data_IF_090568764911
#
_entry.id   IF_090568764911
#
_cell.length_a   1.000
_cell.length_b   1.000
_cell.length_c   1.000
_cell.angle_alpha   90.00
_cell.angle_beta   90.00
_cell.angle_gamma   90.00
#
_symmetry.space_group_name_H-M   'P 1'
#
loop_
_entity.id
_entity.type
_entity.pdbx_description
1 polymer ?
#
# COMPACT_ATOMS: atom_id res chain seq x y z
N UNK A 1 47.23 62.73 -44.88
CA UNK A 1 46.90 61.81 -43.34
C UNK A 1 45.79 60.74 -43.39
N UNK A 2 46.34 59.49 -43.43
CA UNK A 2 44.82 58.96 -43.96
C UNK A 2 44.67 58.16 -42.85
N UNK A 3 43.67 58.23 -42.17
CA UNK A 3 43.16 57.50 -40.30
C UNK A 3 42.65 56.34 -41.13
N UNK A 4 43.23 55.11 -40.12
CA UNK A 4 42.94 53.76 -40.58
C UNK A 4 41.76 53.46 -39.53
N UNK A 5 40.65 53.14 -39.34
CA UNK A 5 39.42 52.54 -38.62
C UNK A 5 39.50 51.23 -38.59
N UNK A 6 39.84 50.73 -37.43
CA UNK A 6 40.07 49.91 -36.95
C UNK A 6 39.06 49.00 -36.16
N UNK A 7 37.84 48.46 -37.23
CA UNK A 7 36.71 47.73 -36.66
C UNK A 7 36.96 46.38 -36.03
N UNK A 8 37.14 46.41 -34.40
CA UNK A 8 36.99 45.62 -33.54
C UNK A 8 35.53 44.38 -33.47
N UNK A 9 35.39 43.32 -34.53
CA UNK A 9 34.24 42.66 -34.16
C UNK A 9 34.26 41.98 -33.26
N UNK A 10 33.82 42.34 -32.17
CA UNK A 10 33.53 41.20 -30.67
C UNK A 10 32.73 39.83 -31.32
N UNK A 11 33.26 39.49 -31.73
CA UNK A 11 32.80 37.46 -31.46
C UNK A 11 31.82 37.22 -30.57
N UNK A 12 30.63 37.57 -29.66
CA UNK A 12 30.29 37.09 -28.85
C UNK A 12 29.99 35.29 -29.09
N UNK A 13 30.92 34.32 -28.65
CA UNK A 13 30.38 33.08 -28.64
C UNK A 13 29.31 32.80 -27.80
N UNK A 14 27.79 32.86 -28.04
CA UNK A 14 27.23 32.25 -27.04
C UNK A 14 27.25 30.97 -26.84
N UNK A 15 28.07 30.57 -25.76
CA UNK A 15 27.92 28.65 -25.05
C UNK A 15 26.57 28.36 -24.77
N UNK A 16 25.97 28.19 -25.63
CA UNK A 16 24.70 27.34 -25.36
C UNK A 16 25.36 26.07 -24.71
N UNK A 17 24.61 26.31 -23.24
CA UNK A 17 25.11 25.18 -22.38
C UNK A 17 24.20 24.46 -22.29
N UNK A 18 24.24 23.29 -23.34
CA UNK A 18 23.30 22.29 -22.75
C UNK A 18 22.89 21.86 -21.76
N UNK A 19 22.10 22.77 -20.84
CA UNK A 19 22.00 21.58 -19.40
C UNK A 19 21.33 20.51 -19.87
N UNK A 20 21.89 19.44 -19.84
CA UNK A 20 21.97 18.14 -19.17
C UNK A 20 20.86 18.12 -18.01
N UNK A 21 19.18 18.33 -18.77
CA UNK A 21 18.40 18.40 -17.20
C UNK A 21 18.60 16.84 -16.86
N UNK A 22 19.50 16.68 -15.72
CA UNK A 22 19.69 15.49 -15.20
C UNK A 22 18.39 14.70 -15.05
N UNK A 23 17.52 13.85 -15.94
CA UNK A 23 16.58 13.32 -15.75
C UNK A 23 16.96 12.42 -15.07
N UNK A 24 16.86 12.45 -13.90
CA UNK A 24 16.26 11.60 -12.68
C UNK A 24 14.75 11.19 -13.11
N UNK A 25 14.95 10.13 -12.93
CA UNK A 25 13.92 9.01 -13.12
C UNK A 25 12.72 9.01 -12.11
N UNK A 26 11.41 9.02 -12.32
CA UNK A 26 10.67 8.84 -11.20
C UNK A 26 11.06 7.31 -10.53
N UNK A 27 11.08 7.64 -8.81
CA UNK A 27 11.27 6.44 -8.71
C UNK A 27 10.38 6.11 -7.71
N UNK A 28 9.84 4.32 -7.69
CA UNK A 28 8.45 4.09 -7.01
C UNK A 28 8.94 3.13 -6.11
N UNK A 29 8.82 3.04 -4.83
CA UNK A 29 8.45 1.65 -4.04
C UNK A 29 7.37 0.79 -4.38
N UNK A 30 7.38 -0.43 -4.23
CA UNK A 30 6.73 -1.50 -4.26
C UNK A 30 7.24 -2.36 -2.44
N UNK A 31 6.58 -2.05 -1.90
CA UNK A 31 6.42 -2.99 -0.63
C UNK A 31 5.23 -3.89 -0.26
N UNK A 32 5.32 -5.43 -0.45
CA UNK A 32 4.98 -6.66 0.00
C UNK A 32 5.38 -7.02 0.87
N UNK A 33 4.20 -8.21 1.06
CA UNK A 33 4.70 -9.30 2.12
C UNK A 33 5.73 -10.12 1.27
N UNK A 34 6.96 -10.04 0.97
CA UNK A 34 7.63 -11.28 -0.26
C UNK A 34 8.02 -12.07 0.76
N UNK A 35 7.79 -11.97 2.13
CA UNK A 35 7.88 -13.08 3.50
C UNK A 35 6.46 -13.51 3.97
N UNK A 36 6.44 -14.50 4.61
CA UNK A 36 5.10 -14.55 5.75
C UNK A 36 3.94 -15.23 4.80
N UNK A 37 2.86 -15.42 6.14
CA UNK A 37 1.52 -16.03 5.92
C UNK A 37 1.21 -15.82 3.71
N UNK A 38 1.43 -14.63 3.22
CA UNK A 38 0.77 -14.40 2.22
C UNK A 38 1.84 -14.17 1.11
N UNK A 39 3.28 -14.77 1.11
CA UNK A 39 4.55 -14.76 0.27
C UNK A 39 4.01 -15.46 -1.21
N UNK A 40 3.04 -16.57 -1.08
CA UNK A 40 3.20 -17.44 -2.25
C UNK A 40 1.89 -16.16 -3.41
N UNK A 41 1.24 -15.25 -2.93
CA UNK A 41 0.64 -14.00 -3.77
C UNK A 41 1.27 -12.83 -4.06
N UNK A 42 2.46 -12.33 -3.24
CA UNK A 42 2.99 -11.13 -3.21
C UNK A 42 3.71 -11.06 -4.98
N UNK A 43 4.31 -11.82 -5.40
CA UNK A 43 5.55 -11.74 -6.53
C UNK A 43 4.57 -11.51 -7.90
N UNK A 44 3.13 -12.13 -7.80
CA UNK A 44 2.42 -12.33 -9.42
C UNK A 44 2.23 -9.96 -8.68
N UNK A 45 1.22 -10.14 -7.74
CA UNK A 45 0.91 -8.71 -7.02
C UNK A 45 1.89 -7.40 -7.46
N UNK A 46 3.39 -7.62 -7.17
CA UNK A 46 4.51 -7.00 -7.97
C UNK A 46 4.97 -6.90 -8.99
N UNK A 47 4.66 -8.21 -9.55
CA UNK A 47 5.16 -7.96 -11.40
C UNK A 47 3.50 -7.17 -12.24
N UNK A 48 2.58 -7.55 -11.60
CA UNK A 48 1.95 -6.50 -12.01
C UNK A 48 1.67 -4.47 -11.97
N UNK A 49 2.58 -4.61 -10.71
CA UNK A 49 2.84 -3.69 -10.30
C UNK A 49 3.76 -2.94 -11.36
N UNK A 50 4.81 -3.75 -11.60
CA UNK A 50 6.20 -3.25 -12.39
C UNK A 50 5.36 -3.53 -13.92
N UNK A 51 4.62 -4.23 -14.48
CA UNK A 51 4.29 -3.80 -15.47
C UNK A 51 3.29 -2.45 -16.05
N UNK A 52 2.57 -2.12 -15.07
CA UNK A 52 1.96 -0.79 -15.25
C UNK A 52 2.90 0.39 -15.01
N UNK A 53 4.01 0.36 -14.28
CA UNK A 53 4.76 1.21 -14.32
C UNK A 53 5.60 1.15 -15.51
N UNK A 54 6.06 -0.03 -16.10
CA UNK A 54 7.00 0.01 -17.58
C UNK A 54 6.07 0.81 -18.44
N UNK A 55 4.70 -0.14 -18.17
CA UNK A 55 3.89 0.50 -19.65
C UNK A 55 3.92 2.21 -19.57
N UNK A 56 3.24 2.87 -18.51
CA UNK A 56 3.66 4.28 -17.82
C UNK A 56 4.67 4.86 -18.89
N UNK A 57 6.07 4.30 -18.22
CA UNK A 57 7.61 4.99 -18.79
C UNK A 57 7.64 4.48 -20.13
N UNK A 58 7.11 3.35 -21.14
CA UNK A 58 7.18 3.15 -22.07
C UNK A 58 6.42 4.24 -23.28
N UNK A 59 5.34 4.51 -22.86
CA UNK A 59 4.32 5.59 -23.17
C UNK A 59 4.57 6.68 -23.87
N UNK A 60 5.81 7.04 -23.41
CA UNK A 60 6.44 8.75 -23.44
C UNK A 60 5.95 9.65 -22.94
N UNK A 61 4.55 9.90 -22.42
CA UNK A 61 3.70 10.96 -22.26
C UNK A 61 3.64 10.99 -20.62
N UNK A 62 4.35 10.29 -19.66
CA UNK A 62 4.45 10.60 -18.24
C UNK A 62 5.49 11.71 -17.88
N UNK A 63 4.64 12.22 -17.62
CA UNK A 63 5.74 14.01 -17.37
C UNK A 63 7.15 14.47 -18.42
N UNK A 64 6.53 14.37 -19.37
CA UNK A 64 7.61 15.17 -20.14
C UNK A 64 8.33 13.87 -20.67
N UNK A 65 8.20 12.16 -20.73
CA UNK A 65 9.06 11.31 -21.05
C UNK A 65 10.02 10.76 -20.02
N UNK A 66 9.20 10.93 -19.19
CA UNK A 66 10.20 10.09 -17.30
C UNK A 66 9.98 9.03 -17.64
N UNK A 67 11.08 8.20 -17.45
CA UNK A 67 11.09 6.74 -16.65
C UNK A 67 10.64 6.49 -15.49
N UNK A 68 10.20 5.65 -15.06
CA UNK A 68 10.06 5.24 -14.05
C UNK A 68 11.43 4.03 -12.69
N UNK A 69 11.89 3.89 -12.38
CA UNK A 69 12.42 2.99 -11.49
C UNK A 69 11.98 2.38 -10.39
N UNK A 70 11.76 1.24 -10.45
CA UNK A 70 11.67 0.52 -8.66
C UNK A 70 12.38 -0.44 -8.23
N UNK A 71 12.59 0.29 -6.94
CA UNK A 71 12.28 -0.75 -5.77
C UNK A 71 11.85 -1.47 -4.82
N UNK A 72 11.93 -2.68 -4.86
CA UNK A 72 10.84 -3.88 -3.97
C UNK A 72 11.50 -3.58 -2.74
N UNK A 73 10.63 -3.63 -1.76
CA UNK A 73 10.98 -3.73 -0.17
C UNK A 73 9.97 -5.06 0.69
N UNK A 74 10.39 -6.11 1.41
CA UNK A 74 9.54 -6.77 2.39
C UNK A 74 8.92 -5.92 3.21
N UNK A 75 7.08 -6.33 3.52
CA UNK A 75 6.29 -5.83 4.66
C UNK A 75 6.36 -6.89 5.42
N UNK A 76 6.73 -8.17 5.45
CA UNK A 76 6.71 -9.36 5.89
C UNK A 76 4.96 -9.59 6.41
N UNK A 77 4.32 -8.98 6.04
CA UNK A 77 2.73 -9.03 6.52
C UNK A 77 2.53 -8.49 7.82
N UNK A 78 2.82 -9.22 9.20
CA UNK A 78 3.13 -9.52 9.61
C UNK A 78 3.72 -8.86 11.38
N UNK A 79 5.21 -8.08 10.86
CA UNK A 79 5.77 -7.83 11.66
C UNK A 79 5.87 -5.92 11.31
N UNK A 80 5.15 -5.01 11.91
CA UNK A 80 5.21 -3.65 11.74
C UNK A 80 6.14 -2.80 11.92
N UNK A 81 6.66 -3.46 12.80
CA UNK A 81 8.25 -2.46 12.79
C UNK A 81 9.34 -2.70 11.74
N UNK A 82 9.75 -4.00 11.47
CA UNK A 82 10.03 -4.60 10.31
C UNK A 82 9.71 -3.53 8.80
N UNK A 83 8.21 -3.75 9.06
CA UNK A 83 7.69 -2.49 7.64
C UNK A 83 7.96 -1.64 7.47
N UNK A 84 7.81 -1.05 8.78
CA UNK A 84 8.74 0.57 8.70
C UNK A 84 9.94 0.86 8.49
N UNK A 85 10.19 -0.09 8.74
CA UNK A 85 12.13 0.27 8.72
C UNK A 85 12.34 0.24 6.81
N UNK A 86 11.90 -1.13 6.34
CA UNK A 86 11.59 -1.43 5.05
C UNK A 86 11.20 -0.05 4.23
N UNK A 87 10.08 0.39 4.54
CA UNK A 87 9.54 1.50 3.86
C UNK A 87 9.98 3.00 3.92
N UNK A 88 10.80 3.09 5.10
CA UNK A 88 12.03 4.42 5.53
C UNK A 88 12.96 4.34 4.15
N UNK A 89 13.36 2.79 4.24
CA UNK A 89 14.20 2.86 3.33
C UNK A 89 14.40 3.38 2.05
N UNK A 90 13.02 3.07 1.42
CA UNK A 90 11.95 3.37 0.30
C UNK A 90 12.36 4.54 -0.15
N UNK A 91 11.85 5.51 0.95
CA UNK A 91 11.63 6.96 1.34
C UNK A 91 12.99 7.60 1.30
N UNK A 92 13.59 7.44 1.71
CA UNK A 92 15.01 7.58 1.85
C UNK A 92 15.68 7.32 0.60
N UNK A 93 15.64 6.44 -0.05
CA UNK A 93 16.30 6.05 -1.61
C UNK A 93 15.74 6.47 -2.24
N UNK A 94 14.37 7.79 -1.89
CA UNK A 94 13.97 8.97 -3.32
C UNK A 94 12.73 8.23 -3.85
N UNK A 95 12.18 7.03 -3.25
CA UNK A 95 10.81 7.03 -3.85
C UNK A 95 9.67 8.29 -3.41
N UNK A 96 9.33 8.56 -4.54
CA UNK A 96 8.26 9.76 -4.18
C UNK A 96 6.55 8.94 -4.40
N UNK A 97 6.30 7.98 -4.41
CA UNK A 97 5.52 6.89 -4.40
C UNK A 97 5.27 5.68 -3.77
N UNK A 98 4.52 5.05 -2.96
CA UNK A 98 4.67 3.20 -2.76
C UNK A 98 3.64 2.53 -3.31
N UNK A 99 3.56 1.51 -4.27
CA UNK A 99 2.51 0.54 -4.08
C UNK A 99 3.07 -0.41 -3.09
N UNK A 100 1.67 -0.79 -1.91
CA UNK A 100 2.03 -1.51 -0.93
C UNK A 100 1.06 -0.83 0.08
N UNK A 101 1.27 -0.71 1.71
CA UNK A 101 1.15 -2.78 1.49
C UNK A 101 0.20 -3.54 1.52
N UNK A 102 0.16 -4.51 1.66
CA UNK A 102 -1.10 -5.65 1.38
C UNK A 102 -1.73 -5.79 2.59
N UNK A 103 -1.03 -6.06 4.01
CA UNK A 103 -1.93 -6.33 4.99
C UNK A 103 -2.14 -4.97 5.62
N UNK A 104 -3.36 -5.31 6.18
CA UNK A 104 -4.07 -4.47 6.74
C UNK A 104 -3.12 -3.42 7.91
N UNK A 105 -2.37 -4.28 9.24
CA UNK A 105 -1.84 -3.87 10.04
C UNK A 105 -0.66 -2.66 9.50
N UNK A 106 0.44 -3.95 8.88
CA UNK A 106 1.83 -3.10 8.21
C UNK A 106 1.45 -2.04 7.43
N UNK A 107 -0.04 -1.91 6.75
CA UNK A 107 -0.48 -0.89 5.75
C UNK A 107 -0.81 0.60 6.51
N UNK A 108 -1.55 0.02 7.78
CA UNK A 108 -1.84 1.18 8.80
C UNK A 108 -0.39 2.05 9.36
N UNK A 109 0.74 1.37 9.66
CA UNK A 109 1.95 1.04 10.03
C UNK A 109 2.52 2.42 9.01
N UNK A 110 2.56 1.82 8.11
CA UNK A 110 3.76 2.49 7.58
C UNK A 110 3.03 3.82 6.82
N UNK A 111 1.58 3.65 6.63
CA UNK A 111 0.80 5.10 5.96
C UNK A 111 0.75 6.05 7.38
N UNK A 112 0.60 5.46 8.58
CA UNK A 112 1.26 6.83 9.61
C UNK A 112 1.89 7.43 10.26
N UNK A 113 3.46 6.54 10.08
CA UNK A 113 4.64 6.62 10.60
C UNK A 113 5.60 6.84 9.21
N UNK A 114 5.37 6.39 8.28
CA UNK A 114 6.23 6.82 6.76
C UNK A 114 5.64 7.94 6.16
N UNK A 115 4.36 7.27 4.81
CA UNK A 115 3.92 7.68 4.46
C UNK A 115 3.73 9.57 4.11
N UNK A 116 2.85 9.55 4.99
CA UNK A 116 1.83 10.16 5.89
C UNK A 116 2.87 11.50 6.01
N UNK A 117 3.75 11.82 7.02
CA UNK A 117 4.78 12.33 7.73
C UNK A 117 5.60 12.65 6.53
N UNK A 118 6.20 12.16 5.45
CA UNK A 118 7.28 12.16 4.45
C UNK A 118 5.84 13.03 2.86
N UNK A 119 4.98 12.78 3.00
CA UNK A 119 4.09 13.81 2.27
C UNK A 119 4.33 12.13 0.87
N UNK A 120 4.79 11.25 1.47
CA UNK A 120 4.46 9.99 0.13
C UNK A 120 3.47 9.62 -0.48
N UNK A 121 2.80 9.61 -1.61
CA UNK A 121 1.50 8.63 -1.75
C UNK A 121 1.53 7.19 -1.72
N UNK A 122 0.90 6.83 -0.87
CA UNK A 122 0.51 5.16 -0.72
C UNK A 122 -0.97 4.39 -1.32
N UNK A 123 -0.55 3.56 -1.81
CA UNK A 123 -1.99 2.91 -2.70
C UNK A 123 -1.69 1.49 -2.50
N UNK A 124 -2.62 0.72 -1.59
CA UNK A 124 -2.35 -0.61 -0.95
C UNK A 124 -3.68 -1.80 -2.32
N UNK A 125 -2.88 -2.37 -2.33
CA UNK A 125 -3.34 -3.02 -3.45
C UNK A 125 -4.92 -3.85 -2.83
N UNK A 126 -4.83 -4.60 -1.47
CA UNK A 126 -5.31 -5.23 -0.95
C UNK A 126 -5.46 -5.32 0.55
N UNK A 127 -4.87 -4.26 1.14
CA UNK A 127 -5.61 -4.15 2.95
C UNK A 127 -6.66 -3.61 3.05
N UNK A 128 -7.44 -4.18 3.22
CA UNK A 128 -9.26 -4.28 3.25
C UNK A 128 -9.89 -3.64 5.06
N UNK A 129 -8.89 -3.73 5.52
CA UNK A 129 -9.42 -3.63 7.21
C UNK A 129 -10.04 -1.64 6.89
N UNK A 130 -12.01 -2.14 7.82
CA UNK A 130 -12.00 -0.74 7.90
C UNK A 130 -11.88 0.21 9.01
N UNK A 131 -10.31 -0.21 9.54
CA UNK A 131 -9.91 0.83 10.00
C UNK A 131 -9.04 2.41 9.79
N UNK A 132 -8.59 1.26 8.54
CA UNK A 132 -8.26 2.33 7.34
C UNK A 132 -9.14 3.28 6.50
N UNK A 133 -10.35 3.52 6.59
CA UNK A 133 -11.11 4.25 5.94
C UNK A 133 -10.69 5.44 6.97
N UNK A 134 -10.96 5.70 8.13
CA UNK A 134 -10.92 6.23 8.90
C UNK A 134 -9.64 7.09 9.94
N UNK A 135 -8.03 6.72 9.07
CA UNK A 135 -6.64 7.24 9.40
C UNK A 135 -6.72 8.28 9.20
N UNK A 136 -5.95 8.84 9.66
CA UNK A 136 -5.78 11.03 9.42
C UNK A 136 -4.47 10.59 8.11
N UNK A 137 -4.63 10.05 7.02
CA UNK A 137 -3.98 9.75 6.18
C UNK A 137 -3.62 11.26 5.34
N UNK A 138 -4.13 12.64 5.74
CA UNK A 138 -4.00 13.77 5.17
C UNK A 138 -4.36 13.66 3.28
N UNK A 139 -5.01 12.60 2.81
CA UNK A 139 -5.00 12.62 1.52
C UNK A 139 -3.87 11.89 0.68
N UNK A 140 -2.69 11.13 1.58
CA UNK A 140 -1.99 10.55 1.38
C UNK A 140 -2.01 9.10 0.99
N UNK A 141 -3.04 8.16 1.70
CA UNK A 141 -3.10 6.87 1.82
C UNK A 141 -4.52 6.74 0.53
N UNK A 142 -4.37 5.92 0.22
CA UNK A 142 -5.08 5.30 -0.83
C UNK A 142 -5.30 3.49 -0.83
N UNK A 143 -6.87 3.00 -1.61
CA UNK A 143 -6.34 1.60 -1.56
C UNK A 143 -7.42 0.96 -2.95
N UNK A 144 -7.02 0.03 -3.64
CA UNK A 144 -7.78 0.07 -4.46
C UNK A 144 -8.99 -1.06 -4.36
N UNK A 145 -8.72 -1.89 -3.05
CA UNK A 145 -9.69 -2.80 -2.71
C UNK A 145 -10.85 -2.64 -2.08
N UNK A 146 -11.97 -2.74 -1.85
CA UNK A 146 -13.10 -2.38 -1.07
C UNK A 146 -12.54 -2.48 0.63
N UNK A 147 -13.89 -1.92 1.42
CA UNK A 147 -13.35 -2.20 3.18
C UNK A 147 -13.93 -3.25 3.29
N UNK A 148 -13.40 -3.97 3.94
CA UNK A 148 -14.82 -4.79 4.59
C UNK A 148 -15.74 -4.74 5.52
N UNK A 149 -15.97 -3.49 5.45
CA UNK A 149 -17.20 -2.73 6.68
C UNK A 149 -18.77 -3.45 5.41
N UNK A 150 -18.73 -3.76 4.30
CA UNK A 150 -19.30 -3.72 3.72
C UNK A 150 -19.66 -5.49 3.77
N UNK A 151 -18.21 -5.97 3.23
CA UNK A 151 -18.84 -7.44 3.33
C UNK A 151 -19.24 -8.33 4.30
N UNK A 152 -18.83 -7.72 5.55
CA UNK A 152 -19.30 -8.20 6.69
C UNK A 152 -20.62 -8.20 7.12
N UNK A 153 -21.10 -7.16 6.70
CA UNK A 153 -22.99 -6.86 6.86
C UNK A 153 -23.31 -7.70 5.78
N UNK A 154 -22.78 -8.03 4.71
CA UNK A 154 -23.40 -9.05 3.30
C UNK A 154 -23.33 -10.31 3.95
N UNK A 155 -21.91 -10.57 4.66
CA UNK A 155 -22.11 -11.98 5.10
C UNK A 155 -23.04 -12.13 6.37
N UNK A 156 -23.53 -11.06 7.03
CA UNK A 156 -24.39 -11.15 8.13
C UNK A 156 -26.00 -11.22 7.99
N UNK A 157 -26.55 -10.77 6.41
CA UNK A 157 -27.43 -10.59 5.75
C UNK A 157 -27.70 -12.04 5.21
N UNK A 158 -26.75 -12.54 4.72
CA UNK A 158 -26.53 -14.25 4.24
C UNK A 158 -27.17 -14.76 5.33
N UNK A 159 -25.97 -15.01 6.49
CA UNK A 159 -26.50 -15.90 7.99
C UNK A 159 -27.89 -15.56 8.12
N UNK A 160 -28.22 -14.48 8.36
CA UNK A 160 -29.75 -14.09 8.79
C UNK A 160 -30.70 -15.18 7.08
N UNK A 161 -30.71 -14.89 6.24
CA UNK A 161 -31.49 -15.33 5.27
C UNK A 161 -31.30 -17.12 5.18
N UNK A 162 -29.96 -17.50 5.78
CA UNK A 162 -29.86 -19.08 5.87
C UNK A 162 -30.63 -19.42 7.08
N UNK A 163 -31.45 -18.71 8.25
CA UNK A 163 -32.27 -18.81 9.07
C UNK A 163 -30.96 -19.25 10.86
N UNK A 164 -30.07 -18.82 10.55
CA UNK A 164 -28.89 -18.93 11.58
C UNK A 164 -29.38 -18.34 12.75
N UNK A 165 -29.48 -18.89 14.10
CA UNK A 165 -29.78 -18.21 15.57
C UNK A 165 -28.37 -18.13 15.91
N UNK A 166 -27.55 -18.56 15.75
CA UNK A 166 -26.55 -18.04 16.82
C UNK A 166 -25.06 -18.48 15.81
N UNK A 167 -24.15 -17.50 16.56
CA UNK A 167 -22.46 -17.70 15.96
C UNK A 167 -21.25 -17.76 16.87
N UNK A 168 -20.38 -18.48 16.17
CA UNK A 168 -19.27 -18.24 16.95
C UNK A 168 -18.53 -17.61 15.56
N UNK A 169 -17.27 -16.81 16.26
CA UNK A 169 -16.33 -15.79 15.12
C UNK A 169 -14.93 -16.22 15.53
N UNK A 170 -14.43 -16.84 14.83
CA UNK A 170 -12.85 -16.75 15.38
C UNK A 170 -12.43 -16.22 14.31
N UNK A 171 -11.22 -15.52 14.48
CA UNK A 171 -10.19 -14.42 13.34
C UNK A 171 -8.97 -14.30 13.56
N UNK A 172 -8.23 -14.22 12.73
CA UNK A 172 -6.66 -14.10 12.81
C UNK A 172 -6.13 -12.82 13.76
N UNK A 173 -5.05 -12.81 14.56
CA UNK A 173 -5.20 -11.88 15.58
C UNK A 173 -4.27 -10.61 14.77
N UNK A 174 -5.13 -10.17 13.91
CA UNK A 174 -4.03 -8.69 13.55
C UNK A 174 -5.18 -7.84 13.15
N UNK A 175 -4.97 -7.16 12.35
CA UNK A 175 -5.77 -6.01 12.62
C UNK A 175 -7.25 -5.61 11.28
N UNK A 176 -6.97 -6.80 10.33
CA UNK A 176 -7.50 -7.13 9.10
C UNK A 176 -8.29 -8.40 9.46
N UNK A 177 -8.01 -9.81 10.21
CA UNK A 177 -9.21 -10.28 10.97
C UNK A 177 -10.23 -9.62 12.04
N UNK A 178 -9.62 -8.72 13.14
CA UNK A 178 -10.58 -8.33 14.13
C UNK A 178 -11.41 -7.10 13.46
N UNK A 179 -11.03 -6.29 12.51
CA UNK A 179 -11.98 -5.31 11.92
C UNK A 179 -13.11 -6.16 11.30
N UNK A 180 -12.89 -6.91 10.20
CA UNK A 180 -13.79 -8.22 10.14
C UNK A 180 -15.08 -8.69 10.84
N UNK A 181 -13.98 -8.97 11.81
CA UNK A 181 -14.82 -9.70 12.94
C UNK A 181 -15.92 -8.73 13.83
N UNK A 182 -15.18 -7.79 13.96
CA UNK A 182 -16.16 -6.81 14.70
C UNK A 182 -17.45 -6.02 13.69
N UNK A 183 -16.78 -6.02 12.60
CA UNK A 183 -18.30 -5.72 11.68
C UNK A 183 -19.22 -6.23 11.76
N UNK A 184 -18.95 -8.27 11.41
CA UNK A 184 -19.87 -9.24 11.12
C UNK A 184 -20.79 -9.08 12.52
N UNK A 185 -19.55 -9.11 13.87
CA UNK A 185 -20.52 -9.05 14.85
C UNK A 185 -21.37 -8.36 15.22
N UNK A 186 -21.14 -7.14 14.83
CA UNK A 186 -22.08 -5.95 15.15
C UNK A 186 -23.17 -6.26 13.73
N UNK A 187 -22.99 -6.26 12.77
CA UNK A 187 -24.25 -6.86 11.79
C UNK A 187 -24.95 -7.75 12.42
N UNK A 188 -24.55 -9.04 12.46
CA UNK A 188 -25.10 -10.14 12.98
C UNK A 188 -25.89 -10.44 14.04
N UNK A 189 -25.57 -8.95 15.54
CA UNK A 189 -26.39 -8.74 16.54
C UNK A 189 -27.50 -8.05 16.25
N UNK A 190 -27.05 -7.17 15.11
CA UNK A 190 -28.57 -6.31 14.46
C UNK A 190 -29.55 -6.30 13.96
N UNK A 191 -29.13 -8.06 13.57
CA UNK A 191 -30.05 -9.08 12.98
C UNK A 191 -30.98 -9.88 13.93
N UNK A 192 -30.34 -9.66 15.06
CA UNK A 192 -31.03 -10.85 16.15
C UNK A 192 -30.74 -11.71 16.67
N UNK A 193 -29.23 -12.46 15.59
CA UNK A 193 -28.31 -13.19 15.72
C UNK A 193 -27.64 -13.64 16.87
N UNK A 194 -27.63 -14.41 17.75
CA UNK A 194 -26.69 -14.85 19.16
C UNK A 194 -25.29 -14.73 18.64
N UNK A 195 -24.19 -13.94 19.08
CA UNK A 195 -23.09 -14.42 18.62
C UNK A 195 -22.60 -15.06 20.37
N UNK A 196 -21.98 -16.23 20.16
CA UNK A 196 -21.75 -16.94 21.35
C UNK A 196 -20.17 -17.02 21.64
N UNK A 197 -19.28 -16.65 20.94
CA UNK A 197 -17.69 -16.61 21.30
C UNK A 197 -17.38 -15.42 20.05
N UNK A 198 -16.45 -15.06 20.49
CA UNK A 198 -15.58 -13.84 19.41
C UNK A 198 -14.16 -14.44 19.89
N UNK A 199 -13.41 -14.78 19.11
CA UNK A 199 -12.04 -15.74 19.82
C UNK A 199 -11.04 -15.06 18.79
N UNK A 200 -9.97 -14.62 18.76
CA UNK A 200 -8.73 -15.00 18.21
C UNK A 200 -7.73 -15.57 18.26
N UNK A 201 -7.33 -16.06 17.08
CA UNK A 201 -6.32 -17.25 16.87
C UNK A 201 -4.99 -16.33 15.70
N UNK A 202 -3.94 -17.35 16.20
CA UNK A 202 -2.49 -16.97 15.47
C UNK A 202 -2.67 -17.80 14.18
N UNK A 203 -2.16 -17.03 13.16
CA UNK A 203 -1.93 -17.68 11.99
C UNK A 203 -0.74 -19.23 11.90
N UNK A 204 -0.78 -20.05 10.97
CA UNK A 204 0.23 -21.08 10.78
C UNK A 204 0.72 -21.94 12.10
N UNK A 205 -0.87 -21.95 13.33
CA UNK A 205 -0.65 -22.97 14.36
C UNK A 205 -0.89 -24.56 13.79
N UNK A 206 -0.08 -25.57 13.65
CA UNK A 206 0.10 -27.00 13.45
C UNK A 206 -1.23 -27.52 14.50
N UNK A 207 -1.60 -26.99 15.35
CA UNK A 207 -3.54 -27.34 16.24
C UNK A 207 -4.39 -25.69 16.72
N UNK A 208 -5.46 -25.64 16.39
CA UNK A 208 -6.42 -25.30 16.72
C UNK A 208 -7.60 -26.07 17.44
N UNK A 209 -7.04 -26.81 18.55
CA UNK A 209 -8.21 -27.55 19.15
C UNK A 209 -8.70 -27.08 20.14
N UNK A 210 -7.72 -26.01 21.00
CA UNK A 210 -8.37 -25.09 21.24
C UNK A 210 -9.12 -23.79 21.70
N UNK A 211 -8.89 -23.38 20.70
CA UNK A 211 -9.93 -22.64 19.85
C UNK A 211 -11.08 -23.12 19.28
N UNK A 212 -11.01 -24.25 18.77
CA UNK A 212 -12.53 -25.25 18.40
C UNK A 212 -12.86 -25.44 19.94
N UNK A 213 -12.44 -25.73 21.25
CA UNK A 213 -12.90 -26.37 22.46
C UNK A 213 -13.71 -25.13 22.94
N UNK A 214 -13.46 -23.89 22.92
CA UNK A 214 -14.14 -22.26 23.46
C UNK A 214 -15.48 -21.98 22.73
#
# INVERSE_FOLDING_TARGET
MRKLIIAVFLFVSSMVTNSNADGHGIKMGIILGFTGPIESLTPAMAASAELAFKEASDSGSLLGGKKISVTRADSTCVDSAAAVTAAEGLVSGGAVAIMGADCSGVTGAIAEKVAVPNGVVMISPSATSPGLTDINDRGYFFRTAPSDARGGQILADITKDRGVKSVAITYTNNDYGKGLADVYSAAVKAHGIKVTTVAAHEDGKADYSSEVAT
#
